data_IF_518599724996
#
_entry.id   IF_518599724996
#
_cell.length_a   1.000
_cell.length_b   1.000
_cell.length_c   1.000
_cell.angle_alpha   90.00
_cell.angle_beta   90.00
_cell.angle_gamma   90.00
#
_symmetry.space_group_name_H-M   'P 1'
#
loop_
_entity.id
_entity.type
_entity.pdbx_description
1 polymer ?
#
# COMPACT_ATOMS: atom_id res chain seq x y z
N UNK A 1 6.13 58.31 -12.19
CA UNK A 1 7.38 58.33 -12.84
C UNK A 1 8.21 57.48 -11.75
N UNK A 2 7.48 56.32 -11.15
CA UNK A 2 8.70 54.64 -11.93
C UNK A 2 9.33 54.01 -10.69
N UNK A 3 9.23 53.28 -10.18
CA UNK A 3 10.25 52.52 -9.96
C UNK A 3 8.73 51.05 -9.47
N UNK A 4 9.00 49.93 -10.04
CA UNK A 4 9.98 49.21 -10.42
C UNK A 4 9.83 47.89 -10.50
N UNK A 5 9.47 47.01 -10.95
CA UNK A 5 9.55 45.55 -10.53
C UNK A 5 10.42 44.62 -10.72
N UNK A 6 10.54 43.66 -10.05
CA UNK A 6 11.62 42.81 -9.83
C UNK A 6 10.98 41.52 -9.01
N UNK A 7 10.31 40.71 -10.02
CA UNK A 7 10.42 39.17 -9.52
C UNK A 7 11.67 38.43 -9.98
N UNK A 8 12.20 38.04 -8.32
CA UNK A 8 13.26 37.32 -8.35
C UNK A 8 12.57 35.82 -8.10
N UNK A 9 12.23 35.07 -9.20
CA UNK A 9 12.92 33.72 -9.50
C UNK A 9 13.21 32.75 -8.62
N UNK A 10 12.55 32.31 -8.16
CA UNK A 10 13.22 30.81 -7.14
C UNK A 10 13.06 30.05 -8.40
N UNK A 11 13.99 30.00 -9.26
CA UNK A 11 14.35 28.80 -9.84
C UNK A 11 14.82 27.69 -9.12
N UNK A 12 14.41 26.97 -8.63
CA UNK A 12 14.59 25.82 -7.61
C UNK A 12 15.52 24.42 -8.40
N UNK A 13 16.50 24.64 -8.90
CA UNK A 13 17.47 23.57 -8.84
C UNK A 13 16.66 22.41 -10.07
N UNK A 14 17.06 22.19 -11.16
CA UNK A 14 17.10 20.79 -11.85
C UNK A 14 18.32 20.07 -11.79
N UNK A 15 18.09 19.67 -10.58
CA UNK A 15 19.29 18.55 -10.54
C UNK A 15 19.03 17.52 -11.71
N UNK A 16 19.89 16.83 -12.16
CA UNK A 16 20.12 16.03 -13.36
C UNK A 16 20.23 15.37 -12.98
N UNK A 17 19.52 14.15 -11.99
CA UNK A 17 19.48 12.68 -11.78
C UNK A 17 18.01 12.04 -12.10
N UNK A 18 18.18 10.86 -13.21
CA UNK A 18 16.97 10.18 -13.69
C UNK A 18 15.68 10.43 -13.25
N UNK A 19 14.91 11.43 -14.02
CA UNK A 19 13.72 11.79 -14.05
C UNK A 19 12.35 10.17 -13.90
N UNK A 20 12.41 10.17 -12.26
CA UNK A 20 11.82 8.62 -11.66
C UNK A 20 10.36 9.37 -12.18
N UNK A 21 9.21 8.11 -11.99
CA UNK A 21 7.90 8.58 -12.43
C UNK A 21 7.47 8.59 -10.51
N UNK A 22 7.13 10.15 -10.46
CA UNK A 22 6.80 10.30 -8.78
C UNK A 22 5.27 9.68 -8.97
N UNK A 23 4.69 9.31 -7.43
CA UNK A 23 3.69 8.99 -6.59
C UNK A 23 2.52 10.22 -7.08
N UNK A 24 1.44 9.83 -7.54
CA UNK A 24 0.24 10.36 -7.97
C UNK A 24 -0.23 11.44 -6.54
N UNK A 25 -1.19 12.41 -6.86
CA UNK A 25 -2.12 12.36 -5.45
C UNK A 25 -2.82 11.78 -5.30
N UNK A 26 -2.84 11.32 -3.91
CA UNK A 26 -4.28 10.71 -3.20
C UNK A 26 -3.73 9.28 -2.85
N UNK A 27 -5.16 8.37 -2.62
CA UNK A 27 -4.54 7.39 -2.25
C UNK A 27 -4.94 6.15 -3.22
N UNK A 28 -4.19 5.32 -4.29
CA UNK A 28 -4.19 3.96 -4.18
C UNK A 28 -5.56 3.23 -3.95
N UNK A 29 -6.74 2.82 -5.65
CA UNK A 29 -7.47 1.90 -5.10
C UNK A 29 -8.95 2.84 -4.15
N UNK A 30 -8.81 4.13 -4.49
CA UNK A 30 -10.21 5.09 -4.11
C UNK A 30 -10.55 5.73 -5.25
N UNK A 31 -10.68 5.63 -6.40
CA UNK A 31 -11.13 6.18 -7.58
C UNK A 31 -12.40 6.79 -7.33
N UNK A 32 -12.45 8.26 -7.39
CA UNK A 32 -13.76 9.14 -7.10
C UNK A 32 -13.73 9.81 -6.20
N UNK A 33 -13.03 9.60 -4.71
CA UNK A 33 -13.03 9.90 -3.37
C UNK A 33 -11.13 10.38 -3.18
N UNK A 34 -10.82 11.15 -4.33
CA UNK A 34 -9.35 11.84 -4.28
C UNK A 34 -8.34 10.80 -4.57
N UNK A 35 -8.52 9.86 -4.78
CA UNK A 35 -7.25 8.40 -5.11
C UNK A 35 -7.75 8.16 -6.48
N UNK A 36 -6.75 7.77 -6.86
CA UNK A 36 -6.18 6.89 -7.89
C UNK A 36 -6.60 5.67 -8.26
N UNK A 37 -6.71 4.95 -9.76
CA UNK A 37 -6.61 3.47 -10.29
C UNK A 37 -4.61 3.19 -10.27
N UNK A 38 -4.37 2.14 -9.51
CA UNK A 38 -2.77 2.16 -9.45
C UNK A 38 -3.02 1.29 -11.03
N UNK A 39 -3.31 0.36 -11.60
CA UNK A 39 -3.59 -0.13 -12.64
C UNK A 39 -3.66 0.74 -13.66
N UNK A 40 -4.65 1.92 -13.96
CA UNK A 40 -4.59 3.17 -14.47
C UNK A 40 -3.45 4.17 -14.70
N UNK A 41 -2.98 4.38 -13.47
CA UNK A 41 -2.06 4.93 -13.85
C UNK A 41 -0.42 4.33 -14.18
N UNK A 42 -0.40 3.04 -13.83
CA UNK A 42 1.05 2.29 -14.30
C UNK A 42 0.99 2.27 -15.85
N UNK A 43 0.10 2.02 -16.42
CA UNK A 43 -0.13 1.88 -17.85
C UNK A 43 0.72 0.60 -18.22
N UNK A 44 0.90 -0.32 -17.59
CA UNK A 44 1.70 -1.72 -17.92
C UNK A 44 0.97 -2.73 -18.25
N UNK A 45 1.31 -3.25 -18.95
CA UNK A 45 0.74 -4.54 -19.69
C UNK A 45 -0.47 -5.16 -18.35
N UNK A 46 -1.20 -5.24 -18.69
CA UNK A 46 -2.29 -6.28 -17.81
C UNK A 46 -1.39 -7.24 -16.98
N UNK A 47 -1.10 -8.15 -17.95
CA UNK A 47 -0.66 -9.31 -17.64
C UNK A 47 0.95 -9.52 -16.73
N UNK A 48 1.46 -8.35 -16.85
CA UNK A 48 2.59 -7.81 -16.50
C UNK A 48 2.30 -7.13 -14.71
N UNK A 49 1.23 -6.21 -14.86
CA UNK A 49 1.05 -5.71 -13.77
C UNK A 49 0.10 -6.78 -12.66
N UNK A 50 -0.72 -8.08 -13.47
CA UNK A 50 -1.47 -9.14 -12.38
C UNK A 50 -0.26 -9.96 -12.02
N UNK A 51 1.01 -9.89 -12.55
CA UNK A 51 2.22 -10.76 -11.49
C UNK A 51 2.71 -10.12 -10.94
N UNK A 52 2.79 -8.56 -10.97
CA UNK A 52 3.45 -7.80 -9.91
C UNK A 52 2.57 -7.91 -8.38
N UNK A 53 1.14 -7.68 -8.75
CA UNK A 53 0.22 -7.65 -7.73
C UNK A 53 -0.04 -9.15 -7.24
N UNK A 54 -0.07 -10.44 -7.94
CA UNK A 54 0.57 -11.58 -7.31
C UNK A 54 2.24 -11.60 -6.58
N UNK A 55 2.83 -11.30 -7.00
CA UNK A 55 4.04 -11.19 -6.12
C UNK A 55 3.90 -10.89 -5.34
N UNK A 56 3.45 -9.55 -5.30
CA UNK A 56 3.37 -8.33 -3.85
C UNK A 56 2.62 -9.41 -2.79
N UNK A 57 1.14 -9.72 -3.46
CA UNK A 57 0.77 -10.47 -2.67
C UNK A 57 1.03 -11.73 -1.46
N UNK A 58 2.22 -12.09 -2.40
CA UNK A 58 2.12 -13.59 -2.07
C UNK A 58 3.56 -13.25 -0.92
N UNK A 59 4.47 -12.18 -1.17
CA UNK A 59 5.47 -11.52 -0.42
C UNK A 59 4.91 -10.56 0.88
N UNK A 60 3.91 -10.30 0.75
CA UNK A 60 3.19 -9.52 2.45
C UNK A 60 2.66 -10.71 3.20
N UNK A 61 2.21 -11.89 2.42
CA UNK A 61 1.29 -12.80 3.29
C UNK A 61 2.66 -13.69 3.50
N UNK A 62 3.92 -13.39 3.27
CA UNK A 62 5.19 -14.35 3.50
C UNK A 62 5.73 -13.74 4.95
N UNK A 63 5.56 -12.11 4.61
CA UNK A 63 7.11 -11.43 5.21
C UNK A 63 6.35 -10.22 6.26
N UNK A 64 4.72 -9.56 5.52
CA UNK A 64 3.98 -9.01 6.76
C UNK A 64 3.13 -9.58 7.60
N UNK A 65 3.01 -8.91 8.72
CA UNK A 65 2.00 -9.35 9.24
C UNK A 65 0.46 -9.09 9.24
N UNK A 66 -0.32 -9.47 8.07
CA UNK A 66 -1.35 -9.61 7.89
C UNK A 66 -2.36 -8.97 8.57
N UNK A 67 -2.20 -8.73 10.10
CA UNK A 67 -3.63 -8.65 11.32
C UNK A 67 -2.89 -7.44 11.52
N UNK A 68 -2.00 -6.41 11.00
CA UNK A 68 -1.63 -4.99 11.22
C UNK A 68 -1.76 -4.17 10.08
N UNK A 69 -2.12 -2.97 10.70
CA UNK A 69 -1.69 -2.08 9.25
C UNK A 69 -0.56 -1.46 8.97
N UNK A 70 -0.23 -1.18 7.84
CA UNK A 70 1.25 -0.82 7.31
C UNK A 70 1.82 -0.10 8.06
N UNK A 71 1.26 1.03 8.92
CA UNK A 71 2.29 1.97 9.76
C UNK A 71 2.45 0.68 11.26
N UNK A 72 2.34 -0.15 11.53
CA UNK A 72 2.65 -1.12 12.97
C UNK A 72 3.74 -2.06 12.17
N UNK A 73 3.87 -2.21 10.65
CA UNK A 73 4.77 -3.38 10.19
C UNK A 73 6.10 -2.73 10.52
N UNK A 74 7.08 -3.56 10.41
CA UNK A 74 8.15 -3.52 10.83
C UNK A 74 8.95 -3.05 9.58
N UNK A 75 9.50 -2.07 9.65
CA UNK A 75 10.28 -1.23 8.36
C UNK A 75 11.40 -2.38 7.56
N UNK A 76 12.17 -3.37 8.08
CA UNK A 76 12.99 -4.28 7.87
C UNK A 76 11.97 -5.36 6.77
N UNK A 77 10.80 -5.59 7.15
CA UNK A 77 10.16 -6.74 6.27
C UNK A 77 9.23 -5.62 5.35
N UNK A 78 9.04 -4.37 5.34
CA UNK A 78 8.53 -3.51 4.20
C UNK A 78 9.62 -3.84 3.35
N UNK A 79 10.89 -3.55 3.62
CA UNK A 79 12.27 -2.52 2.71
C UNK A 79 12.28 -4.40 2.09
N UNK A 80 12.66 -5.43 2.62
CA UNK A 80 12.60 -7.04 2.20
C UNK A 80 11.63 -7.57 1.27
N UNK A 81 10.02 -7.02 1.11
CA UNK A 81 9.46 -6.99 -0.18
C UNK A 81 9.67 -6.01 -1.21
N UNK A 82 9.99 -4.57 -0.75
CA UNK A 82 10.95 -3.74 -2.27
C UNK A 82 11.81 -4.42 -2.98
N UNK A 83 12.97 -4.75 -2.07
CA UNK A 83 13.87 -5.18 -2.43
C UNK A 83 13.78 -6.86 -3.28
N UNK A 84 12.91 -7.47 -2.79
CA UNK A 84 12.46 -8.89 -3.24
C UNK A 84 12.11 -7.87 -5.11
N UNK A 85 10.75 -7.17 -4.84
CA UNK A 85 10.28 -6.67 -6.27
C UNK A 85 10.64 -6.11 -7.17
N UNK A 86 11.41 -5.32 -6.44
CA UNK A 86 12.68 -4.56 -7.66
C UNK A 86 13.41 -5.57 -7.97
N UNK A 87 14.04 -6.58 -7.33
CA UNK A 87 14.89 -7.66 -8.13
C UNK A 87 14.19 -8.19 -9.06
N UNK A 88 13.00 -8.90 -9.13
CA UNK A 88 12.36 -9.41 -10.05
C UNK A 88 11.45 -8.56 -11.04
N UNK A 89 11.30 -7.15 -10.82
CA UNK A 89 10.55 -6.31 -12.03
C UNK A 89 11.66 -5.01 -11.80
N UNK A 90 12.33 -4.76 -12.49
CA UNK A 90 13.50 -3.74 -13.04
C UNK A 90 12.66 -2.60 -13.23
N UNK A 91 11.60 -2.97 -14.14
CA UNK A 91 10.61 -1.64 -14.36
C UNK A 91 10.15 -0.83 -13.38
N UNK A 92 10.79 -1.39 -11.82
CA UNK A 92 10.33 -0.66 -10.40
C UNK A 92 11.31 0.34 -10.39
N UNK A 93 12.58 0.33 -10.64
CA UNK A 93 13.41 1.07 -10.58
C UNK A 93 13.00 2.52 -11.46
N UNK A 94 12.42 2.88 -12.11
CA UNK A 94 11.84 3.73 -12.82
C UNK A 94 10.38 4.58 -11.83
N UNK A 95 10.43 4.19 -10.79
CA UNK A 95 9.58 4.85 -9.98
C UNK A 95 9.71 5.12 -9.08
N UNK A 96 9.87 6.49 -8.29
CA UNK A 96 10.17 7.38 -6.52
C UNK A 96 9.44 6.54 -5.42
N UNK A 97 10.66 6.05 -4.56
CA UNK A 97 10.58 5.08 -3.93
C UNK A 97 10.38 3.67 -3.66
N UNK A 98 9.87 3.21 -5.37
CA UNK A 98 9.41 2.31 -5.74
C UNK A 98 7.55 2.30 -5.01
N UNK A 99 7.15 3.07 -5.44
CA UNK A 99 5.64 3.22 -4.75
C UNK A 99 4.39 2.61 -5.07
N UNK A 100 4.65 2.27 -6.24
CA UNK A 100 3.52 0.71 -6.44
C UNK A 100 4.00 0.09 -5.84
N UNK A 101 4.91 -0.23 -5.60
CA UNK A 101 4.92 -1.45 -4.64
C UNK A 101 4.13 -1.35 -2.93
N UNK A 102 4.86 0.04 -2.14
CA UNK A 102 3.72 0.17 -1.01
C UNK A 102 3.00 0.83 -1.01
N UNK A 103 1.93 0.87 -2.30
CA UNK A 103 0.39 1.25 -2.46
C UNK A 103 -0.19 -0.34 -2.72
N UNK A 104 0.63 -1.29 -3.15
CA UNK A 104 -0.10 -2.50 -3.66
C UNK A 104 0.12 -3.50 -2.36
N UNK A 105 1.23 -2.69 -1.33
CA UNK A 105 1.33 -3.49 -0.29
C UNK A 105 0.21 -2.84 1.04
N UNK A 106 0.05 -1.57 0.64
CA UNK A 106 -1.15 -0.57 1.54
C UNK A 106 -2.33 -1.47 0.81
N UNK A 107 -2.91 -1.62 -0.44
CA UNK A 107 -3.89 -2.06 -0.09
C UNK A 107 -4.15 -3.72 -0.02
N UNK A 108 -2.84 -4.55 0.31
CA UNK A 108 -3.25 -5.79 0.32
C UNK A 108 -3.13 -5.98 2.10
N UNK A 109 -2.92 -4.70 2.97
CA UNK A 109 -3.11 -5.10 4.61
C UNK A 109 -4.05 -4.30 4.53
N UNK A 110 -4.70 -3.40 3.94
CA UNK A 110 -6.04 -2.85 4.24
C UNK A 110 -7.02 -4.03 3.71
N UNK A 111 -6.97 -4.73 3.02
CA UNK A 111 -7.90 -5.81 3.00
C UNK A 111 -7.86 -6.88 3.96
N UNK A 112 -6.37 -7.50 4.01
CA UNK A 112 -6.37 -8.49 4.88
C UNK A 112 -6.29 -8.45 6.34
N UNK A 113 -6.12 -7.42 6.84
CA UNK A 113 -6.30 -6.64 7.89
C UNK A 113 -8.22 -6.73 8.64
N UNK A 114 -8.78 -6.14 7.61
CA UNK A 114 -10.21 -5.58 7.68
C UNK A 114 -10.92 -6.96 8.33
N UNK A 115 -9.86 -8.12 7.36
CA UNK A 115 -11.24 -9.74 7.34
C UNK A 115 -10.44 -10.23 8.33
N UNK A 116 -9.25 -10.18 8.97
CA UNK A 116 -8.65 -10.78 10.59
C UNK A 116 -9.25 -10.21 11.50
N UNK A 117 -10.04 -8.60 11.65
CA UNK A 117 -10.10 -8.16 12.58
C UNK A 117 -11.72 -8.58 12.41
N UNK A 118 -12.44 -8.95 11.01
CA UNK A 118 -14.30 -9.16 10.84
C UNK A 118 -14.08 -11.01 11.74
N UNK A 119 -12.83 -11.30 11.02
CA UNK A 119 -12.57 -13.01 11.41
C UNK A 119 -12.78 -13.20 13.31
N UNK A 120 -12.11 -12.27 13.86
CA UNK A 120 -11.92 -12.52 15.49
C UNK A 120 -12.91 -11.67 15.88
N UNK A 121 -13.64 -11.18 15.46
CA UNK A 121 -15.33 -10.79 15.66
C UNK A 121 -16.11 -11.81 15.38
N UNK A 122 -16.36 -12.13 14.69
CA UNK A 122 -17.30 -13.62 14.29
C UNK A 122 -16.41 -15.08 15.13
N UNK A 123 -15.61 -14.84 15.53
CA UNK A 123 -15.12 -16.24 16.41
C UNK A 123 -15.01 -15.69 17.94
N UNK A 124 -15.10 -14.65 18.52
CA UNK A 124 -15.55 -13.56 19.84
C UNK A 124 -16.88 -14.22 20.10
N UNK A 125 -17.82 -13.18 18.84
CA UNK A 125 -19.53 -13.83 19.36
C UNK A 125 -19.88 -15.53 18.91
N UNK A 126 -18.86 -16.63 18.54
CA UNK A 126 -19.30 -17.78 19.00
C UNK A 126 -18.81 -18.30 20.20
N UNK A 127 -18.10 -17.47 20.60
CA UNK A 127 -16.87 -17.96 22.34
C UNK A 127 -18.30 -17.19 23.12
N UNK A 128 -18.47 -16.02 23.37
CA UNK A 128 -19.67 -15.53 24.08
C UNK A 128 -20.72 -16.43 24.17
N UNK A 129 -21.31 -16.70 22.56
CA UNK A 129 -22.77 -17.63 22.83
C UNK A 129 -22.48 -19.08 23.40
N UNK A 130 -21.03 -19.84 22.93
CA UNK A 130 -20.82 -20.86 24.07
C UNK A 130 -20.74 -20.93 25.33
N UNK A 131 -19.58 -20.05 25.78
CA UNK A 131 -19.71 -19.67 27.25
C UNK A 131 -21.69 -19.03 28.21
N UNK A 132 -22.58 -18.18 27.21
CA UNK A 132 -23.42 -18.40 27.78
C UNK A 132 -24.46 -19.37 27.65
N UNK A 133 -24.12 -20.10 26.87
CA UNK A 133 -25.25 -21.51 26.43
C UNK A 133 -24.80 -22.59 27.92
N UNK A 134 -23.49 -22.40 28.28
CA UNK A 134 -22.91 -23.48 29.92
C UNK A 134 -23.07 -23.16 30.90
N UNK A 135 -23.89 -21.62 31.08
CA UNK A 135 -24.17 -20.99 32.48
C UNK A 135 -25.21 -21.31 32.58
N UNK A 136 -26.16 -22.11 31.79
CA UNK A 136 -28.10 -21.94 31.21
C UNK A 136 -28.06 -23.86 31.87
N UNK A 137 -27.74 -24.46 32.18
CA UNK A 137 -27.45 -25.94 32.05
C UNK A 137 -27.11 -26.12 33.84
N UNK A 138 -26.61 -25.83 34.46
CA UNK A 138 -26.16 -25.74 35.98
C UNK A 138 -27.61 -25.13 37.10
N UNK A 139 -28.55 -25.39 36.60
CA UNK A 139 -29.70 -24.86 37.54
C UNK A 139 -31.14 -25.48 37.48
#
# INVERSE_FOLDING_TARGET
MSDGASSESSLTSFESGTIKIPKPEGEAGRPGRGGYNLKAQLAWNPATFSKLKKFVHRSVKNHLDATQCKSHQRESAIFLVIQEASKVFPDLDDYHDCWPVHDLMQMCLKYTSGRAQLAQRLGADKVDKVRNKTKNVAN
#
